data_IF_859937053403
#
_entry.id   IF_859937053403
#
_cell.length_a   1.000
_cell.length_b   1.000
_cell.length_c   1.000
_cell.angle_alpha   90.00
_cell.angle_beta   90.00
_cell.angle_gamma   90.00
#
_symmetry.space_group_name_H-M   'P 1'
#
loop_
_entity.id
_entity.type
_entity.pdbx_description
1 polymer ?
#
# COMPACT_ATOMS: atom_id res chain seq x y z
N UNK A 1 30.31 4.18 24.49
CA UNK A 1 29.98 2.75 24.73
C UNK A 1 29.74 2.47 23.35
N UNK A 2 30.09 1.22 22.73
CA UNK A 2 30.39 0.55 22.10
C UNK A 2 28.40 0.56 21.20
N UNK A 3 28.59 0.91 19.98
CA UNK A 3 27.40 1.00 19.46
C UNK A 3 26.24 -0.83 19.09
N UNK A 4 27.72 -1.75 19.05
CA UNK A 4 27.76 -2.80 18.57
C UNK A 4 27.39 -4.52 19.72
N UNK A 5 26.78 -3.58 20.51
CA UNK A 5 26.32 -4.99 21.72
C UNK A 5 24.70 -5.01 21.90
N UNK A 6 23.64 -4.19 21.05
CA UNK A 6 22.25 -4.39 21.22
C UNK A 6 21.55 -5.34 20.62
N UNK A 7 22.24 -6.29 19.40
CA UNK A 7 21.29 -6.88 18.32
C UNK A 7 21.38 -8.56 18.87
N UNK A 8 22.02 -8.91 19.84
CA UNK A 8 22.11 -10.49 20.05
C UNK A 8 20.83 -10.61 21.37
N UNK A 9 19.93 -10.64 20.23
CA UNK A 9 19.06 -11.80 21.33
C UNK A 9 17.61 -11.80 20.82
N UNK A 10 17.35 -12.77 19.95
CA UNK A 10 16.25 -13.75 19.30
C UNK A 10 16.79 -14.58 17.98
N UNK A 11 17.48 -16.17 18.08
CA UNK A 11 17.79 -16.62 17.34
C UNK A 11 17.21 -18.17 17.97
N UNK A 12 16.00 -18.62 17.55
CA UNK A 12 15.81 -20.19 17.66
C UNK A 12 14.46 -20.32 17.28
N UNK A 13 14.49 -21.21 16.07
CA UNK A 13 15.35 -22.48 15.32
C UNK A 13 14.41 -22.87 14.04
N UNK A 14 14.82 -23.15 13.28
CA UNK A 14 14.06 -24.01 12.03
C UNK A 14 14.27 -25.35 11.99
N UNK A 15 13.76 -26.16 11.60
CA UNK A 15 14.02 -27.36 11.03
C UNK A 15 13.33 -28.12 10.21
N UNK A 16 13.54 -28.00 8.94
CA UNK A 16 12.84 -28.27 7.87
C UNK A 16 12.61 -29.76 7.89
N UNK A 17 10.91 -30.28 6.94
CA UNK A 17 10.80 -31.70 6.53
C UNK A 17 9.84 -31.19 5.45
N UNK A 18 10.66 -31.89 4.49
CA UNK A 18 9.49 -32.19 2.76
C UNK A 18 8.77 -33.08 2.96
N UNK A 19 7.48 -32.79 2.76
CA UNK A 19 6.90 -34.55 2.38
C UNK A 19 5.53 -33.71 1.39
N UNK A 20 5.83 -34.20 -0.15
CA UNK A 20 4.76 -34.37 -0.76
C UNK A 20 3.45 -34.84 -0.82
N UNK A 21 2.26 -34.44 -1.03
CA UNK A 21 0.91 -35.46 -1.09
C UNK A 21 0.19 -34.19 -1.91
N UNK A 22 -0.43 -35.00 -2.69
CA UNK A 22 -2.43 -35.14 -3.39
C UNK A 22 -3.00 -33.74 -3.18
N UNK A 23 -3.41 -33.14 -3.99
CA UNK A 23 -4.64 -32.04 -4.06
C UNK A 23 -5.77 -33.11 -4.34
N UNK A 24 -6.92 -32.88 -2.95
CA UNK A 24 -8.34 -32.87 -3.37
C UNK A 24 -8.77 -32.12 -2.75
N UNK A 25 -9.77 -31.64 -3.61
CA UNK A 25 -11.34 -30.58 -3.46
C UNK A 25 -11.74 -31.07 -1.88
N UNK A 26 -12.17 -30.50 -1.06
CA UNK A 26 -12.98 -30.41 0.02
C UNK A 26 -14.20 -29.31 -0.18
N UNK A 27 -15.01 -29.58 -0.06
CA UNK A 27 -15.91 -28.74 0.37
C UNK A 27 -16.10 -28.54 1.91
N UNK A 28 -16.03 -27.58 2.34
CA UNK A 28 -16.03 -27.47 3.86
C UNK A 28 -16.66 -25.64 4.22
N UNK A 29 -18.08 -25.92 4.62
CA UNK A 29 -18.92 -24.54 5.11
C UNK A 29 -18.37 -24.38 6.46
N UNK A 30 -17.34 -23.32 6.85
CA UNK A 30 -17.00 -22.70 8.29
C UNK A 30 -18.25 -21.65 7.95
N UNK A 31 -19.41 -21.15 9.00
CA UNK A 31 -20.55 -20.27 9.07
C UNK A 31 -19.37 -19.11 9.91
N UNK A 32 -19.22 -17.90 9.52
CA UNK A 32 -18.75 -16.63 9.65
C UNK A 32 -19.96 -15.79 10.47
N UNK A 33 -20.08 -14.75 11.07
CA UNK A 33 -21.71 -14.01 11.21
C UNK A 33 -21.25 -13.31 10.20
N UNK A 34 -21.83 -13.43 9.25
CA UNK A 34 -22.29 -12.55 7.89
C UNK A 34 -23.18 -11.39 8.45
N UNK A 35 -22.61 -9.74 8.20
CA UNK A 35 -23.67 -8.97 8.32
C UNK A 35 -24.92 -9.35 7.23
N UNK A 36 -26.04 -9.15 7.83
CA UNK A 36 -26.98 -9.70 6.70
C UNK A 36 -27.26 -8.69 5.69
N UNK A 37 -26.11 -8.57 4.41
CA UNK A 37 -26.57 -8.17 3.48
C UNK A 37 -25.76 -9.27 2.20
N UNK A 38 -27.15 -9.71 1.62
CA UNK A 38 -26.83 -11.07 0.65
C UNK A 38 -25.71 -10.36 -0.61
N UNK A 39 -24.68 -10.97 -1.08
CA UNK A 39 -24.41 -10.85 -1.94
C UNK A 39 -22.39 -10.74 -2.12
N UNK A 40 -22.21 -10.34 -1.17
CA UNK A 40 -20.70 -9.09 -1.00
C UNK A 40 -19.87 -10.61 -0.47
N UNK A 41 -19.78 -11.72 -1.21
CA UNK A 41 -18.71 -13.10 -0.70
C UNK A 41 -18.18 -13.59 -2.05
N UNK A 42 -16.47 -13.94 -1.61
CA UNK A 42 -16.01 -14.27 -2.45
C UNK A 42 -16.30 -15.12 -3.79
N UNK A 43 -16.00 -14.26 -4.73
CA UNK A 43 -16.46 -15.54 -6.15
C UNK A 43 -15.85 -16.35 -6.14
N UNK A 44 -13.71 -16.45 -6.19
CA UNK A 44 -12.53 -16.82 -5.87
C UNK A 44 -11.90 -16.87 -5.37
N UNK A 45 -11.30 -17.16 -5.33
CA UNK A 45 -9.83 -17.70 -4.47
C UNK A 45 -8.26 -18.22 -4.64
N UNK A 46 -7.02 -17.81 -5.19
CA UNK A 46 -6.13 -18.60 -5.47
C UNK A 46 -5.00 -18.04 -4.37
N UNK A 47 -4.60 -19.78 -4.06
CA UNK A 47 -3.49 -19.44 -2.85
C UNK A 47 -2.27 -19.27 -3.52
N UNK A 48 -1.88 -18.33 -2.46
CA UNK A 48 -0.35 -17.58 -2.70
C UNK A 48 0.12 -17.22 -1.91
N UNK A 49 1.23 -18.45 -1.25
CA UNK A 49 1.81 -18.43 -0.08
C UNK A 49 2.84 -16.58 -0.06
N UNK A 50 2.53 -16.56 1.01
CA UNK A 50 3.72 -15.10 1.67
C UNK A 50 2.99 -13.59 0.69
N UNK A 51 2.13 -13.83 0.13
CA UNK A 51 1.46 -12.87 -0.79
C UNK A 51 1.17 -11.74 0.59
N UNK A 52 1.69 -10.55 -0.15
CA UNK A 52 1.02 -8.48 0.63
C UNK A 52 1.00 -7.71 0.03
N UNK A 53 1.31 -7.31 -0.33
CA UNK A 53 0.64 -5.70 -1.74
C UNK A 53 0.86 -6.53 -2.34
N UNK A 54 -0.92 -6.08 -3.01
CA UNK A 54 -1.44 -6.04 -4.74
C UNK A 54 -1.80 -4.71 -5.53
N UNK A 55 -1.26 -4.41 -6.61
CA UNK A 55 -1.95 -3.46 -7.24
C UNK A 55 -2.49 -4.08 -8.83
N UNK A 56 -3.26 -3.93 -9.28
CA UNK A 56 -3.97 -4.22 -10.10
C UNK A 56 -3.42 -3.37 -10.95
N UNK A 57 -3.55 -3.65 -12.50
CA UNK A 57 -3.76 -2.90 -13.67
C UNK A 57 -3.90 -3.91 -14.73
N UNK A 58 -4.52 -3.29 -15.98
CA UNK A 58 -5.25 -4.13 -17.02
C UNK A 58 -5.84 -5.47 -16.62
N UNK A 59 -6.47 -5.37 -15.78
CA UNK A 59 -7.12 -7.14 -15.43
C UNK A 59 -5.66 -7.84 -15.08
N UNK A 60 -4.27 -7.57 -14.55
CA UNK A 60 -3.50 -8.16 -14.21
C UNK A 60 -3.25 -7.75 -12.27
N UNK A 61 -3.05 -9.06 -11.83
CA UNK A 61 -2.96 -8.54 -10.60
C UNK A 61 -1.32 -8.71 -10.33
N UNK A 62 -0.68 -7.95 -9.65
CA UNK A 62 0.76 -7.92 -9.17
C UNK A 62 0.78 -8.17 -7.89
N UNK A 63 1.16 -9.65 -7.45
CA UNK A 63 1.36 -9.21 -6.54
C UNK A 63 2.46 -9.48 -5.52
N UNK A 64 3.36 -8.87 -4.36
CA UNK A 64 4.54 -8.96 -3.44
C UNK A 64 4.30 -10.60 -2.52
N UNK A 65 5.27 -11.07 -3.24
CA UNK A 65 5.46 -12.41 -2.07
C UNK A 65 6.49 -12.27 -1.15
N UNK A 66 6.57 -12.79 -0.08
CA UNK A 66 7.66 -12.40 1.02
C UNK A 66 8.94 -12.95 0.42
N UNK A 67 9.20 -13.35 -1.01
CA UNK A 67 10.71 -13.84 -1.54
C UNK A 67 10.65 -13.63 -2.87
N UNK A 68 9.89 -13.25 -3.28
CA UNK A 68 9.68 -12.42 -4.79
C UNK A 68 8.08 -12.01 -5.30
N UNK A 69 7.90 -12.10 -5.98
CA UNK A 69 6.26 -12.04 -6.49
C UNK A 69 5.47 -12.71 -7.27
N UNK A 70 4.72 -12.33 -7.56
CA UNK A 70 3.63 -13.56 -8.90
C UNK A 70 2.95 -12.02 -9.27
N UNK A 71 2.40 -12.86 -10.58
CA UNK A 71 1.38 -12.00 -11.40
C UNK A 71 0.22 -13.11 -11.37
N UNK A 72 -1.23 -12.23 -12.11
CA UNK A 72 -2.32 -13.12 -11.64
C UNK A 72 -3.34 -12.45 -12.57
N UNK A 73 -3.51 -13.24 -13.21
CA UNK A 73 -4.93 -13.23 -14.32
C UNK A 73 -6.26 -12.85 -13.48
N UNK A 74 -6.43 -11.95 -13.65
CA UNK A 74 -8.29 -11.49 -12.52
C UNK A 74 -9.28 -10.40 -13.67
N UNK A 75 -9.15 -10.62 -14.90
CA UNK A 75 -9.76 -10.06 -15.81
C UNK A 75 -11.51 -11.40 -15.87
N UNK A 76 -11.28 -12.29 -15.32
CA UNK A 76 -12.55 -13.39 -14.80
C UNK A 76 -12.25 -13.55 -13.36
N UNK A 77 -13.28 -12.72 -12.76
CA UNK A 77 -13.39 -12.79 -11.40
C UNK A 77 -13.59 -13.82 -10.58
N UNK A 78 -14.26 -14.97 -11.13
CA UNK A 78 -14.63 -15.92 -10.54
C UNK A 78 -13.66 -17.55 -11.23
N UNK A 79 -12.51 -16.92 -12.11
CA UNK A 79 -11.38 -18.00 -12.28
C UNK A 79 -9.90 -17.52 -12.21
N UNK A 80 -9.26 -16.59 -11.28
CA UNK A 80 -8.22 -16.60 -10.66
C UNK A 80 -7.22 -17.37 -11.41
N UNK A 81 -6.62 -16.66 -12.00
CA UNK A 81 -5.13 -17.68 -12.87
C UNK A 81 -3.82 -17.24 -12.97
N UNK A 82 -3.24 -17.75 -11.86
CA UNK A 82 -1.55 -17.43 -11.99
C UNK A 82 -1.05 -17.40 -13.62
N UNK A 83 -0.28 -16.07 -13.78
CA UNK A 83 0.13 -16.25 -15.05
C UNK A 83 1.87 -16.78 -15.19
N UNK A 84 2.50 -15.91 -13.93
CA UNK A 84 3.86 -15.62 -13.45
C UNK A 84 4.41 -16.03 -12.56
N UNK A 85 5.26 -16.49 -11.75
CA UNK A 85 6.07 -16.26 -10.36
C UNK A 85 7.44 -16.22 -10.66
N UNK A 86 8.17 -15.61 -9.52
CA UNK A 86 9.31 -14.98 -9.56
C UNK A 86 9.74 -15.29 -8.07
N UNK A 87 10.54 -16.46 -7.62
CA UNK A 87 10.96 -15.97 -6.28
C UNK A 87 12.77 -16.26 -6.01
N UNK A 88 13.15 -16.32 -4.77
CA UNK A 88 14.42 -16.50 -4.58
C UNK A 88 15.37 -14.98 -5.26
N UNK A 89 14.72 -13.56 -5.61
CA UNK A 89 15.64 -12.61 -6.02
C UNK A 89 16.77 -12.38 -5.65
N UNK A 90 17.88 -11.88 -6.11
CA UNK A 90 18.86 -11.91 -5.98
C UNK A 90 20.04 -13.07 -5.33
N UNK A 91 19.46 -14.33 -5.64
CA UNK A 91 20.39 -15.94 -4.82
C UNK A 91 21.02 -15.78 -4.84
N UNK A 92 21.96 -15.32 -6.09
CA UNK A 92 23.92 -15.15 -5.96
C UNK A 92 24.53 -13.75 -5.62
N UNK A 93 23.55 -12.96 -4.50
CA UNK A 93 24.20 -11.81 -4.11
C UNK A 93 25.06 -12.28 -2.58
N UNK A 94 26.57 -12.09 -2.35
CA UNK A 94 26.54 -12.65 -1.52
C UNK A 94 26.02 -12.39 0.18
N UNK A 95 25.20 -11.63 0.35
CA UNK A 95 24.33 -11.48 2.03
C UNK A 95 23.19 -12.01 1.52
N UNK A 96 22.96 -13.39 0.55
CA UNK A 96 22.19 -13.92 0.30
C UNK A 96 20.96 -13.42 -0.85
N UNK A 97 19.61 -14.00 -0.99
CA UNK A 97 18.50 -14.14 -1.31
C UNK A 97 18.29 -12.24 -0.72
N UNK A 98 17.53 -11.87 -1.67
CA UNK A 98 16.07 -10.82 -1.05
C UNK A 98 15.08 -11.17 -0.91
N UNK A 99 14.76 -10.34 0.63
CA UNK A 99 13.95 -11.25 1.56
C UNK A 99 13.15 -10.31 2.27
N UNK A 100 11.63 -10.63 2.43
CA UNK A 100 11.05 -9.57 2.94
C UNK A 100 10.20 -8.35 2.15
N UNK A 101 9.87 -8.88 1.05
CA UNK A 101 9.33 -7.98 0.15
C UNK A 101 7.79 -8.12 0.21
N UNK A 102 7.38 -6.49 1.04
CA UNK A 102 6.00 -6.74 1.67
C UNK A 102 5.47 -5.94 0.38
N UNK A 103 6.11 -4.79 -0.10
CA UNK A 103 5.25 -4.34 -1.36
C UNK A 103 5.95 -4.26 -2.82
N UNK A 104 4.87 -3.90 -3.47
CA UNK A 104 5.40 -3.70 -5.34
C UNK A 104 3.75 -2.29 -5.61
N UNK A 105 4.83 -1.80 -6.67
CA UNK A 105 3.88 -1.40 -7.69
C UNK A 105 4.46 -1.07 -8.97
N UNK A 106 3.14 -0.71 -9.98
CA UNK A 106 3.10 -0.55 -11.53
C UNK A 106 3.27 0.40 -11.74
N UNK A 107 4.17 0.91 -12.73
CA UNK A 107 3.73 2.21 -13.18
C UNK A 107 4.41 1.88 -14.84
N UNK A 108 3.73 2.49 -15.73
CA UNK A 108 4.01 2.06 -17.05
C UNK A 108 4.01 0.60 -17.41
N UNK A 109 4.71 0.28 -17.83
CA UNK A 109 5.50 -1.11 -18.47
C UNK A 109 6.18 -1.80 -17.32
N UNK A 110 6.25 -1.26 -16.39
CA UNK A 110 7.65 -1.76 -14.91
C UNK A 110 6.38 -2.04 -13.94
N UNK A 111 6.85 -3.29 -13.62
CA UNK A 111 6.97 -3.95 -11.93
C UNK A 111 8.11 -3.52 -10.87
N UNK A 112 7.94 -2.36 -9.57
CA UNK A 112 8.94 -2.69 -9.03
C UNK A 112 8.58 -2.73 -7.40
N UNK A 113 9.75 -3.49 -7.00
CA UNK A 113 9.40 -4.24 -5.56
C UNK A 113 10.46 -4.06 -4.91
N UNK A 114 10.41 -4.44 -3.54
CA UNK A 114 11.78 -3.49 -2.92
C UNK A 114 11.40 -4.69 -1.54
N UNK A 115 12.91 -4.68 -0.70
CA UNK A 115 13.41 -5.19 0.65
C UNK A 115 14.37 -5.01 1.15
N UNK A 116 14.56 -5.24 2.39
CA UNK A 116 13.66 -5.41 3.46
C UNK A 116 13.17 -4.97 4.09
N UNK A 117 11.30 -5.16 4.46
CA UNK A 117 10.99 -3.98 5.00
C UNK A 117 11.54 -3.47 5.86
N UNK A 118 11.98 -3.53 7.10
CA UNK A 118 12.99 -3.33 8.08
C UNK A 118 14.24 -3.60 8.24
N UNK A 119 15.34 -3.15 8.85
CA UNK A 119 16.82 -2.95 9.09
C UNK A 119 16.81 -4.82 9.57
N UNK A 120 17.53 -5.44 8.51
CA UNK A 120 18.18 -6.47 8.89
C UNK A 120 19.89 -6.44 8.44
N UNK A 121 20.49 -7.43 9.13
CA UNK A 121 22.07 -7.46 8.56
C UNK A 121 22.17 -8.56 7.74
N UNK A 122 21.66 -9.32 6.90
CA UNK A 122 21.82 -10.60 6.83
C UNK A 122 20.88 -10.96 5.07
N UNK A 123 20.77 -9.97 4.96
CA UNK A 123 19.68 -9.91 3.29
C UNK A 123 20.59 -8.48 2.93
N UNK A 124 20.41 -8.32 1.71
CA UNK A 124 20.70 -7.44 0.45
C UNK A 124 19.27 -6.18 0.89
N UNK A 125 19.71 -4.64 0.62
CA UNK A 125 18.55 -3.78 0.95
C UNK A 125 18.34 -3.64 -0.52
N UNK A 126 17.64 -3.77 -1.28
CA UNK A 126 17.54 -3.46 -2.68
C UNK A 126 16.26 -3.05 -3.18
N UNK A 127 15.74 -2.24 -4.12
CA UNK A 127 14.56 -2.24 -4.94
C UNK A 127 15.29 -2.91 -6.43
N UNK A 128 14.14 -3.85 -7.13
CA UNK A 128 14.05 -4.69 -8.21
C UNK A 128 13.05 -4.48 -9.28
N UNK A 129 13.50 -3.50 -10.30
CA UNK A 129 12.63 -3.41 -11.37
C UNK A 129 12.63 -4.65 -12.46
N UNK A 130 11.23 -5.06 -12.95
CA UNK A 130 10.86 -5.69 -13.61
C UNK A 130 9.88 -5.14 -15.01
N UNK A 131 10.53 -5.26 -16.48
CA UNK A 131 9.39 -5.03 -17.37
C UNK A 131 8.21 -6.05 -17.42
N UNK A 132 6.90 -5.70 -17.70
CA UNK A 132 5.95 -6.74 -17.12
C UNK A 132 5.44 -6.44 -18.59
N UNK A 133 5.41 -5.81 -19.69
CA UNK A 133 4.70 -5.65 -21.16
C UNK A 133 4.37 -7.26 -21.30
N UNK A 134 4.76 -8.46 -20.85
CA UNK A 134 4.27 -9.67 -20.79
C UNK A 134 4.02 -10.11 -19.54
N UNK A 135 2.67 -9.43 -19.30
CA UNK A 135 2.67 -10.44 -17.25
C UNK A 135 3.06 -11.87 -16.84
N UNK A 136 2.95 -12.69 -18.33
CA UNK A 136 3.10 -14.07 -18.01
C UNK A 136 4.99 -14.36 -18.04
N UNK A 137 5.74 -13.26 -18.88
CA UNK A 137 6.74 -13.38 -18.84
C UNK A 137 7.88 -12.01 -18.08
N UNK A 138 7.54 -11.81 -17.22
CA UNK A 138 8.63 -10.42 -16.21
C UNK A 138 10.00 -10.51 -16.85
N UNK A 139 10.88 -9.74 -17.10
CA UNK A 139 11.88 -10.14 -18.01
C UNK A 139 12.31 -8.54 -16.52
N UNK A 140 14.20 -9.03 -16.02
CA UNK A 140 14.48 -7.74 -14.99
C UNK A 140 15.28 -6.69 -15.68
N UNK A 141 15.16 -5.58 -15.12
CA UNK A 141 15.30 -4.47 -15.83
C UNK A 141 16.43 -3.48 -15.45
N UNK A 142 16.30 -3.53 -13.71
CA UNK A 142 17.12 -2.74 -12.78
C UNK A 142 17.36 -3.71 -11.47
N UNK A 143 18.55 -3.55 -10.62
CA UNK A 143 18.20 -3.86 -9.57
C UNK A 143 19.25 -2.75 -8.64
N UNK A 144 18.46 -1.84 -8.07
CA UNK A 144 19.22 -0.75 -7.62
C UNK A 144 19.70 -1.45 -5.74
N UNK A 145 21.11 -1.49 -5.09
CA UNK A 145 21.34 -1.17 -4.04
C UNK A 145 20.99 -0.60 -3.11
N UNK A 146 21.29 -0.44 -1.72
CA UNK A 146 20.81 0.85 -0.87
C UNK A 146 21.58 0.49 0.39
N UNK A 147 21.79 1.63 1.54
CA UNK A 147 22.27 0.92 2.31
C UNK A 147 21.18 1.19 4.26
N UNK A 148 19.67 1.63 2.83
CA UNK A 148 18.52 1.52 3.83
C UNK A 148 17.49 0.59 3.37
N UNK A 149 16.83 0.04 4.43
CA UNK A 149 16.14 -0.47 3.73
C UNK A 149 14.62 -0.52 3.38
N UNK A 150 13.56 -0.57 2.74
CA UNK A 150 12.95 -0.69 2.00
C UNK A 150 11.35 -1.11 2.54
N UNK A 151 11.01 -0.51 2.62
CA UNK A 151 9.70 -0.45 3.76
C UNK A 151 8.45 -0.47 2.73
N UNK A 152 8.52 0.47 1.31
CA UNK A 152 7.41 0.61 0.62
C UNK A 152 8.34 1.63 -0.74
N UNK A 153 7.81 1.76 -1.28
CA UNK A 153 7.94 2.26 -2.69
C UNK A 153 7.20 2.87 -3.82
N UNK A 154 7.02 3.41 -4.68
CA UNK A 154 6.29 3.51 -5.88
C UNK A 154 7.34 3.68 -6.97
N UNK A 155 6.53 3.82 -8.67
CA UNK A 155 7.20 4.04 -9.86
C UNK A 155 5.94 4.66 -10.62
N UNK A 156 6.58 5.99 -11.29
CA UNK A 156 5.43 6.36 -12.39
C UNK A 156 5.96 5.84 -14.01
N UNK A 157 6.92 4.58 -13.94
CA UNK A 157 7.69 3.78 -14.77
C UNK A 157 8.67 4.41 -15.53
N UNK A 158 8.86 5.94 -14.71
CA UNK A 158 10.31 6.70 -15.40
C UNK A 158 11.35 6.65 -14.25
N UNK A 159 10.73 6.88 -13.02
CA UNK A 159 11.08 7.14 -12.11
C UNK A 159 11.11 6.10 -10.93
N UNK A 160 11.48 5.90 -9.94
CA UNK A 160 11.74 4.49 -9.01
C UNK A 160 11.68 5.89 -7.64
N UNK A 161 10.55 5.15 -6.83
CA UNK A 161 10.34 6.75 -5.81
C UNK A 161 10.31 5.36 -4.47
N UNK A 162 11.96 5.68 -3.52
CA UNK A 162 11.74 5.20 -2.61
C UNK A 162 11.98 5.71 -1.04
N UNK A 163 10.53 4.96 0.05
CA UNK A 163 11.01 5.48 1.48
C UNK A 163 12.50 5.12 1.65
N UNK A 164 13.18 6.23 1.80
CA UNK A 164 14.78 5.96 2.44
C UNK A 164 15.01 6.30 3.55
N UNK A 165 14.58 4.99 4.44
CA UNK A 165 14.66 4.87 6.06
C UNK A 165 15.89 5.00 6.52
N UNK A 166 16.19 5.99 6.19
CA UNK A 166 18.37 5.68 6.54
C UNK A 166 18.81 6.35 8.14
N UNK A 167 17.41 6.72 8.83
CA UNK A 167 17.68 7.55 10.34
C UNK A 167 18.25 8.83 10.47
N UNK A 168 18.19 9.77 9.13
CA UNK A 168 18.98 10.81 8.94
C UNK A 168 18.36 11.60 8.40
N UNK A 169 16.87 11.38 7.81
CA UNK A 169 15.84 12.18 7.32
C UNK A 169 14.87 11.55 7.12
N UNK A 170 15.05 10.17 7.18
CA UNK A 170 14.11 9.42 6.12
C UNK A 170 13.56 9.74 4.90
N UNK A 171 14.45 10.01 3.61
CA UNK A 171 13.64 11.06 2.84
C UNK A 171 13.32 10.44 1.43
N UNK A 172 12.47 10.81 1.02
CA UNK A 172 11.95 10.38 -0.60
C UNK A 172 13.29 10.09 -1.53
N UNK A 173 13.62 9.22 -1.95
CA UNK A 173 14.66 8.96 -2.82
C UNK A 173 14.70 8.55 -4.26
N UNK A 174 14.50 9.74 -5.12
CA UNK A 174 14.19 9.24 -6.65
C UNK A 174 14.99 8.61 -7.38
N UNK A 175 15.27 8.04 -7.95
CA UNK A 175 16.41 7.11 -9.20
C UNK A 175 15.53 6.84 -10.51
N UNK A 176 16.04 7.17 -11.55
CA UNK A 176 15.76 7.41 -12.85
C UNK A 176 15.57 5.64 -13.43
N UNK A 177 15.19 5.05 -13.56
CA UNK A 177 14.82 3.76 -13.83
C UNK A 177 15.69 3.42 -15.30
N UNK A 178 16.29 4.27 -15.99
CA UNK A 178 16.95 3.94 -17.52
C UNK A 178 18.52 3.74 -17.03
N UNK A 179 18.98 5.18 -15.92
CA UNK A 179 20.66 4.84 -16.10
C UNK A 179 20.50 4.14 -14.77
N UNK A 180 19.63 4.16 -13.65
CA UNK A 180 20.24 3.32 -12.20
C UNK A 180 20.63 4.69 -11.76
N UNK A 181 20.38 6.05 -11.48
CA UNK A 181 21.29 6.94 -10.90
C UNK A 181 20.17 7.50 -10.01
N UNK A 182 20.65 7.91 -8.76
CA UNK A 182 19.86 8.74 -7.62
C UNK A 182 19.74 10.29 -8.63
N UNK A 183 18.57 10.66 -9.07
CA UNK A 183 18.44 11.90 -9.67
C UNK A 183 18.11 13.17 -8.30
N UNK A 184 17.28 12.52 -7.14
CA UNK A 184 16.87 13.38 -6.44
C UNK A 184 16.24 12.98 -4.79
N UNK A 185 16.12 13.98 -4.20
CA UNK A 185 15.53 13.68 -3.11
C UNK A 185 15.16 14.63 -2.02
N UNK A 186 13.80 14.24 -1.01
CA UNK A 186 13.22 14.96 -0.15
C UNK A 186 12.61 14.51 1.14
N UNK A 187 13.34 15.13 1.83
CA UNK A 187 12.73 14.90 3.27
C UNK A 187 12.21 15.83 4.15
N UNK A 188 11.04 15.19 5.32
CA UNK A 188 10.27 16.17 6.27
C UNK A 188 11.13 17.15 6.47
N UNK A 189 12.49 17.21 6.57
CA UNK A 189 13.28 17.97 7.33
C UNK A 189 13.76 19.17 6.48
N UNK A 190 13.54 19.32 4.86
CA UNK A 190 13.16 20.28 4.28
C UNK A 190 11.79 20.93 4.31
N UNK A 191 11.00 20.29 4.56
CA UNK A 191 9.46 21.25 5.24
C UNK A 191 10.21 22.25 6.82
N UNK A 192 10.19 21.37 8.00
CA UNK A 192 10.06 21.35 8.94
C UNK A 192 11.66 20.84 9.64
N UNK A 193 12.14 21.56 9.68
CA UNK A 193 13.61 21.46 10.38
C UNK A 193 13.72 20.84 11.74
N UNK A 194 12.76 21.11 13.41
CA UNK A 194 12.43 21.00 13.93
C UNK A 194 12.00 19.27 13.97
N UNK A 195 12.09 18.57 12.87
CA UNK A 195 11.83 17.25 13.16
C UNK A 195 13.70 16.61 13.87
N UNK A 196 14.42 17.11 13.21
CA UNK A 196 15.53 16.77 13.38
C UNK A 196 15.75 16.26 14.75
N UNK A 197 15.44 17.24 15.95
CA UNK A 197 15.42 17.03 17.23
C UNK A 197 14.46 15.63 17.62
N UNK A 198 13.75 15.17 16.99
CA UNK A 198 12.33 13.88 17.03
C UNK A 198 13.39 12.41 16.71
N UNK A 199 13.26 11.60 17.69
CA UNK A 199 13.68 10.47 17.33
C UNK A 199 13.25 9.99 15.99
N UNK A 200 14.18 9.83 15.06
CA UNK A 200 14.04 9.48 13.86
C UNK A 200 12.69 8.12 13.55
N UNK A 201 12.39 7.58 14.28
CA UNK A 201 11.61 5.92 14.63
C UNK A 201 9.99 6.58 14.43
N UNK A 202 9.98 8.54 14.69
CA UNK A 202 8.13 8.67 14.74
C UNK A 202 8.17 9.21 13.23
N UNK A 203 9.02 9.50 12.61
CA UNK A 203 9.29 10.00 11.21
C UNK A 203 9.64 8.99 10.00
N UNK A 204 9.51 7.89 10.42
CA UNK A 204 9.79 6.82 8.82
C UNK A 204 9.30 7.32 8.06
N UNK A 205 9.74 7.84 6.90
CA UNK A 205 8.68 7.26 5.17
C UNK A 205 7.96 5.81 5.49
N UNK A 206 6.68 6.18 5.56
CA UNK A 206 6.21 4.78 5.57
C UNK A 206 6.06 3.89 4.38
N UNK A 207 5.04 5.07 3.95
CA UNK A 207 4.45 4.67 2.27
C UNK A 207 4.60 6.05 1.63
N UNK A 208 4.66 5.27 0.55
CA UNK A 208 4.50 6.41 -1.29
C UNK A 208 3.60 5.99 -2.06
N UNK A 209 2.64 6.76 -2.42
CA UNK A 209 2.14 7.41 -3.66
C UNK A 209 2.34 8.13 -4.36
N UNK A 210 2.53 7.28 -5.90
CA UNK A 210 2.68 9.19 -6.73
C UNK A 210 1.41 9.21 -7.93
N UNK A 211 1.00 9.62 -7.99
CA UNK A 211 0.44 10.24 -9.23
C UNK A 211 -0.03 11.19 -10.07
N UNK A 212 0.12 11.39 -11.00
CA UNK A 212 0.30 12.63 -11.76
C UNK A 212 1.38 13.98 -11.80
N UNK A 213 2.65 13.13 -11.28
CA UNK A 213 3.55 14.35 -10.73
C UNK A 213 3.33 14.66 -8.75
N UNK A 214 2.72 14.11 -8.60
CA UNK A 214 2.43 14.34 -6.94
C UNK A 214 2.61 13.38 -6.03
N UNK A 215 3.80 13.04 -5.17
CA UNK A 215 3.85 12.23 -4.16
C UNK A 215 3.27 12.40 -2.61
N UNK A 216 2.23 11.48 -2.40
CA UNK A 216 1.68 11.02 -1.39
C UNK A 216 2.54 10.58 -0.49
N UNK A 217 3.29 11.03 0.39
CA UNK A 217 4.18 10.66 1.35
C UNK A 217 3.55 10.23 3.16
N UNK A 218 3.42 9.45 3.57
CA UNK A 218 3.30 8.62 4.63
C UNK A 218 4.70 9.01 5.95
N UNK A 219 4.37 9.83 6.92
CA UNK A 219 5.71 10.07 7.53
C UNK A 219 5.31 9.98 8.86
N UNK A 220 4.63 8.47 9.40
CA UNK A 220 3.94 8.57 10.42
C UNK A 220 3.53 9.49 11.84
N UNK A 221 4.43 10.08 12.54
CA UNK A 221 3.79 11.18 13.61
C UNK A 221 4.07 12.80 13.00
N UNK A 222 4.52 12.99 11.77
CA UNK A 222 5.08 14.46 10.98
C UNK A 222 3.69 14.45 9.52
N UNK A 223 2.98 13.06 9.71
CA UNK A 223 1.85 13.20 9.25
C UNK A 223 1.96 12.68 7.53
N UNK A 224 0.70 13.21 6.71
CA UNK A 224 1.28 12.85 5.27
C UNK A 224 1.47 14.58 4.41
N UNK A 225 2.16 14.21 3.68
CA UNK A 225 2.89 14.93 2.36
C UNK A 225 2.36 14.82 1.40
N UNK A 226 2.24 16.11 0.67
CA UNK A 226 2.28 16.14 -0.51
C UNK A 226 3.12 16.93 -1.52
N UNK A 227 4.04 16.60 -1.98
CA UNK A 227 5.00 17.17 -2.92
C UNK A 227 5.07 16.53 -4.12
N UNK A 228 5.44 17.75 -4.51
CA UNK A 228 5.60 17.95 -6.33
C UNK A 228 6.51 17.29 -7.06
N UNK A 229 6.61 16.18 -7.75
CA UNK A 229 7.49 15.35 -8.06
C UNK A 229 7.64 14.93 -9.47
N UNK A 230 6.88 16.17 -10.59
CA UNK A 230 6.77 16.66 -11.59
C UNK A 230 8.19 16.94 -12.37
N UNK A 231 9.01 17.38 -11.33
CA UNK A 231 10.79 17.23 -11.59
C UNK A 231 11.52 16.36 -10.45
N UNK A 232 11.62 14.92 -10.70
CA UNK A 232 12.29 14.25 -9.84
C UNK A 232 13.23 14.89 -8.89
N UNK A 233 14.22 15.84 -9.99
CA UNK A 233 15.66 16.06 -9.55
C UNK A 233 15.47 17.60 -8.67
N UNK A 234 13.94 17.70 -8.17
CA UNK A 234 14.28 18.66 -7.62
C UNK A 234 12.41 18.83 -6.88
N UNK A 235 12.30 17.83 -5.92
CA UNK A 235 11.24 17.62 -5.64
C UNK A 235 10.55 19.02 -4.18
N UNK A 236 9.48 19.58 -4.50
CA UNK A 236 9.00 20.65 -3.82
C UNK A 236 7.72 20.28 -2.74
N UNK A 237 7.82 20.75 -1.53
CA UNK A 237 6.28 20.22 -0.53
C UNK A 237 5.62 21.36 -1.16
N UNK A 238 3.93 20.44 -1.31
CA UNK A 238 2.73 20.96 -1.45
C UNK A 238 2.08 21.49 -0.05
N UNK A 239 1.98 20.38 0.58
CA UNK A 239 0.85 20.81 1.72
C UNK A 239 1.57 19.36 2.41
N UNK A 240 1.24 19.82 4.20
CA UNK A 240 1.37 18.50 4.69
C UNK A 240 0.07 18.75 5.83
N UNK A 241 -0.49 17.32 5.99
CA UNK A 241 -1.99 16.99 6.51
C UNK A 241 -1.68 16.25 7.36
N UNK A 242 -2.06 16.57 8.88
CA UNK A 242 -2.26 15.69 9.87
C UNK A 242 -1.23 15.36 10.92
N UNK A 243 0.38 16.34 10.32
CA UNK A 243 1.30 16.33 11.27
C UNK A 243 1.17 16.77 12.98
N UNK A 244 1.85 15.96 13.72
CA UNK A 244 1.94 16.47 15.15
C UNK A 244 2.80 17.15 15.46
N UNK A 245 2.78 18.18 16.22
CA UNK A 245 3.84 18.63 16.79
C UNK A 245 5.31 18.48 17.02
N UNK A 246 6.26 18.79 16.61
CA UNK A 246 7.62 18.08 16.64
C UNK A 246 8.23 18.31 18.03
N UNK A 247 7.63 19.88 18.96
CA UNK A 247 8.30 19.95 20.29
C UNK A 247 7.73 19.15 21.27
N UNK A 248 6.34 18.78 21.07
CA UNK A 248 5.96 17.74 22.02
C UNK A 248 6.56 16.08 21.83
N UNK A 249 6.95 15.61 20.57
CA UNK A 249 7.66 14.73 20.54
C UNK A 249 8.83 14.57 20.71
N UNK A 250 9.72 15.61 20.65
CA UNK A 250 11.01 15.01 20.95
C UNK A 250 11.23 15.51 22.35
N UNK A 251 10.24 15.99 23.09
CA UNK A 251 10.25 15.38 24.82
C UNK A 251 10.09 13.65 25.05
N UNK A 252 10.02 13.14 24.11
CA UNK A 252 9.56 11.83 24.54
C UNK A 252 11.00 11.32 24.54
N UNK A 253 11.48 10.07 25.10
CA UNK A 253 13.13 9.27 25.30
C UNK A 253 12.60 8.09 24.18
N UNK A 254 13.70 7.71 23.78
CA UNK A 254 13.29 6.83 22.64
C UNK A 254 12.90 5.76 22.58
N UNK A 255 12.46 5.17 24.24
CA UNK A 255 11.61 4.18 24.69
C UNK A 255 10.08 4.42 24.72
N UNK A 256 10.00 5.95 25.30
CA UNK A 256 8.43 6.29 25.11
C UNK A 256 8.54 6.34 23.58
N UNK A 257 9.00 6.84 22.86
CA UNK A 257 8.98 7.45 21.32
C UNK A 257 8.53 5.96 20.44
N UNK A 258 9.07 5.20 20.50
CA UNK A 258 9.11 3.42 20.24
C UNK A 258 7.86 2.89 20.79
N UNK A 259 6.83 3.27 21.68
CA UNK A 259 5.79 2.92 22.37
C UNK A 259 4.65 3.36 21.70
N UNK A 260 4.45 4.93 21.49
CA UNK A 260 4.17 5.95 21.21
C UNK A 260 3.71 5.94 19.83
N UNK A 261 4.44 5.55 18.98
CA UNK A 261 4.27 5.73 17.38
C UNK A 261 3.38 4.57 17.27
N UNK A 262 3.09 3.39 18.04
CA UNK A 262 2.07 2.24 17.55
C UNK A 262 0.39 2.70 17.79
N UNK A 263 0.28 4.09 18.62
CA UNK A 263 -1.27 4.60 18.74
C UNK A 263 -1.30 6.17 18.11
N UNK A 264 -3.08 5.99 18.39
CA UNK A 264 -3.49 7.45 17.50
C UNK A 264 -2.52 8.84 18.77
N UNK A 265 -2.53 10.00 17.98
CA UNK A 265 -3.36 10.41 17.09
C UNK A 265 -1.95 10.12 15.80
N UNK A 266 -1.00 9.68 16.28
CA UNK A 266 0.73 9.16 14.70
C UNK A 266 0.11 8.26 13.98
N UNK A 267 1.13 7.81 13.58
CA UNK A 267 1.28 6.67 12.91
C UNK A 267 0.50 6.72 11.51
N UNK A 268 0.58 7.58 10.61
CA UNK A 268 0.05 7.98 9.08
C UNK A 268 0.54 6.88 8.45
N UNK A 269 0.20 6.41 7.42
CA UNK A 269 0.59 4.45 6.96
C UNK A 269 0.08 4.88 5.27
N UNK A 270 -1.00 5.19 5.03
CA UNK A 270 -1.10 5.20 3.43
C UNK A 270 -1.59 6.34 2.99
N UNK A 271 -1.33 6.94 1.97
CA UNK A 271 -2.28 7.87 1.18
C UNK A 271 -2.28 8.03 -0.24
N UNK A 272 -3.73 8.42 -0.56
CA UNK A 272 -3.41 8.33 -2.40
C UNK A 272 -4.87 9.48 -2.75
N UNK A 273 -4.70 9.73 -3.48
CA UNK A 273 -5.76 10.76 -4.08
C UNK A 273 -6.78 10.19 -4.32
N UNK A 274 -7.88 10.82 -5.11
CA UNK A 274 -9.34 10.10 -5.60
C UNK A 274 -8.79 10.17 -6.81
N UNK A 275 -8.72 9.17 -7.51
CA UNK A 275 -8.50 8.40 -9.00
C UNK A 275 -9.63 8.89 -9.73
N UNK A 276 -9.21 9.04 -11.35
CA UNK A 276 -10.41 9.48 -12.05
C UNK A 276 -11.59 10.51 -12.36
N UNK A 277 -11.18 11.37 -10.90
CA UNK A 277 -11.57 11.91 -11.11
C UNK A 277 -10.77 13.50 -11.04
N UNK A 278 -11.08 14.77 -11.29
CA UNK A 278 -10.04 16.02 -10.94
C UNK A 278 -10.86 16.62 -9.60
N UNK A 279 -10.28 16.32 -8.66
CA UNK A 279 -10.53 16.74 -7.08
C UNK A 279 -9.24 16.81 -6.04
N UNK A 280 -9.41 17.82 -5.29
CA UNK A 280 -8.24 17.71 -3.84
C UNK A 280 -8.80 16.83 -3.17
N UNK A 281 -9.53 16.12 -3.19
CA UNK A 281 -10.10 14.61 -2.24
C UNK A 281 -8.64 13.77 -2.40
N UNK A 282 -8.32 13.85 -0.93
CA UNK A 282 -7.26 12.48 -0.33
C UNK A 282 -7.27 11.58 1.01
N UNK A 283 -7.82 10.28 1.07
CA UNK A 283 -7.62 9.02 1.32
C UNK A 283 -6.74 9.24 2.14
N UNK A 284 -6.28 8.93 3.28
CA UNK A 284 -5.01 8.78 4.05
C UNK A 284 -5.26 7.94 5.68
N UNK A 285 -4.93 7.00 5.78
CA UNK A 285 -5.02 5.94 6.82
C UNK A 285 -3.88 6.03 8.12
N UNK A 286 -4.59 5.37 9.05
CA UNK A 286 -3.33 5.44 10.17
C UNK A 286 -3.79 3.83 10.81
N UNK A 287 -2.26 3.55 10.65
CA UNK A 287 -1.49 2.13 11.28
C UNK A 287 -1.83 2.02 12.78
N UNK A 288 -2.46 1.97 13.57
CA UNK A 288 -2.54 2.57 14.78
C UNK A 288 -3.53 1.09 15.68
N UNK A 289 -2.60 1.10 16.66
CA UNK A 289 -3.63 0.32 17.89
C UNK A 289 -4.41 0.66 18.94
N UNK A 290 -5.43 0.18 19.75
CA UNK A 290 -5.32 0.25 21.23
C UNK A 290 -4.44 0.15 22.09
N UNK A 291 -4.16 0.83 23.25
CA UNK A 291 -2.92 0.85 24.61
C UNK A 291 -3.94 -0.59 25.22
N UNK A 292 -4.73 -0.31 25.29
CA UNK A 292 -5.43 -1.44 25.94
C UNK A 292 -6.53 -2.71 24.96
N UNK A 293 -6.50 -3.89 25.70
CA UNK A 293 -8.21 -5.26 24.79
C UNK A 293 -8.57 -4.74 24.29
N UNK A 294 -9.57 -3.86 25.53
CA UNK A 294 -11.02 -3.18 25.04
C UNK A 294 -10.95 -1.72 24.76
N UNK A 295 -10.02 -0.86 23.97
CA UNK A 295 -10.18 -0.15 23.45
C UNK A 295 -11.24 0.48 22.72
N UNK A 296 -11.85 1.48 22.77
CA UNK A 296 -13.06 1.45 21.25
C UNK A 296 -12.31 1.56 19.87
N UNK A 297 -13.15 1.60 18.80
CA UNK A 297 -12.77 1.69 17.68
C UNK A 297 -12.08 2.93 17.20
N UNK A 298 -12.80 4.42 17.76
CA UNK A 298 -12.05 5.39 17.59
C UNK A 298 -10.29 5.82 17.63
N UNK A 299 -9.70 5.09 18.95
CA UNK A 299 -8.52 4.83 19.16
C UNK A 299 -7.61 3.48 18.54
N UNK A 300 -8.49 3.12 17.74
CA UNK A 300 -7.84 2.50 16.26
C UNK A 300 -7.54 3.28 15.03
N UNK A 301 -6.50 3.09 14.24
CA UNK A 301 -5.98 3.33 13.19
C UNK A 301 -7.61 3.28 12.29
N UNK A 302 -7.97 4.49 11.51
CA UNK A 302 -8.99 4.08 10.47
C UNK A 302 -8.20 5.05 9.01
N UNK A 303 -10.08 5.34 8.09
CA UNK A 303 -9.34 6.19 6.97
C UNK A 303 -10.09 7.29 7.11
N UNK A 304 -8.94 8.28 6.88
CA UNK A 304 -9.45 9.65 6.79
C UNK A 304 -9.89 10.48 5.37
N UNK A 305 -10.96 11.11 5.03
CA UNK A 305 -11.18 11.48 4.12
C UNK A 305 -10.41 13.30 4.35
N UNK A 306 -9.87 13.56 3.31
CA UNK A 306 -9.30 15.02 3.29
C UNK A 306 -9.30 15.92 2.34
N UNK A 307 -9.85 17.09 2.18
CA UNK A 307 -9.62 18.15 1.31
C UNK A 307 -8.04 18.69 1.64
N UNK A 308 -7.43 18.19 0.16
CA UNK A 308 -5.76 18.68 0.43
C UNK A 308 -5.82 20.15 0.19
N UNK A 309 -6.83 20.62 -0.47
CA UNK A 309 -6.57 22.82 -0.69
C UNK A 309 -6.80 23.65 0.66
N UNK A 310 -7.84 22.93 0.99
CA UNK A 310 -8.66 23.14 2.52
C UNK A 310 -7.65 23.05 3.67
N UNK A 311 -6.77 21.89 3.55
CA UNK A 311 -6.57 21.16 4.76
C UNK A 311 -7.69 21.20 6.22
N UNK A 312 -8.96 20.46 5.39
CA UNK A 312 -9.45 20.11 6.27
C UNK A 312 -10.02 18.36 6.03
N UNK A 313 -10.09 17.82 7.39
CA UNK A 313 -10.53 16.37 7.39
C UNK A 313 -12.03 16.60 6.90
N UNK A 314 -13.09 15.92 6.31
CA UNK A 314 -14.05 15.99 5.97
C UNK A 314 -14.67 14.75 6.86
N UNK A 315 -14.47 13.76 6.69
CA UNK A 315 -14.68 12.44 7.60
C UNK A 315 -13.15 11.45 8.00
N UNK A 316 -14.24 10.67 9.17
CA UNK A 316 -13.36 9.20 9.17
C UNK A 316 -14.13 8.08 9.30
N UNK A 317 -13.74 6.62 8.05
CA UNK A 317 -14.18 5.64 8.58
C UNK A 317 -13.75 4.69 9.39
N UNK A 318 -14.23 4.22 10.16
CA UNK A 318 -13.70 3.61 11.78
C UNK A 318 -13.24 2.20 11.21
N UNK A 319 -12.12 1.79 12.28
CA UNK A 319 -11.81 0.33 12.02
C UNK A 319 -13.22 -0.68 12.82
N UNK A 320 -13.53 -2.05 12.14
CA UNK A 320 -13.89 -2.82 12.63
C UNK A 320 -13.65 -3.18 13.70
N UNK A 321 -14.52 -3.21 15.19
CA UNK A 321 -14.64 -4.19 16.52
C UNK A 321 -13.47 -5.01 16.35
N UNK A 322 -12.27 -5.03 17.33
CA UNK A 322 -11.99 -6.16 17.47
C UNK A 322 -12.43 -6.76 19.12
N UNK A 323 -12.06 -8.05 19.13
CA UNK A 323 -11.97 -8.51 20.86
C UNK A 323 -11.19 -8.19 21.53
N UNK A 324 -9.40 -7.94 20.99
CA UNK A 324 -8.26 -7.33 21.59
C UNK A 324 -7.82 -6.31 20.48
N UNK A 325 -7.90 -5.21 21.37
CA UNK A 325 -7.32 -3.55 20.26
C UNK A 325 -5.99 -3.87 20.40
N UNK A 326 -4.99 -4.49 20.93
CA UNK A 326 -3.76 -4.01 21.35
C UNK A 326 -2.90 -4.92 20.39
N UNK A 327 -1.58 -4.24 20.03
CA UNK A 327 -0.19 -4.47 19.27
C UNK A 327 0.35 -5.83 19.19
N UNK A 328 0.47 -5.90 20.15
CA UNK A 328 1.10 -7.16 20.61
C UNK A 328 0.38 -8.25 21.30
N UNK A 329 -0.12 -9.37 20.57
CA UNK A 329 -1.19 -10.53 20.90
C UNK A 329 -2.55 -10.26 20.75
N UNK A 330 -2.86 -9.24 20.31
CA UNK A 330 -4.54 -8.31 19.71
C UNK A 330 -4.68 -9.49 18.33
N UNK A 331 -6.35 -8.46 18.18
CA UNK A 331 -6.76 -9.28 16.65
C UNK A 331 -6.59 -7.72 15.98
N UNK A 332 -5.76 -7.80 15.45
CA UNK A 332 -5.76 -6.53 14.61
C UNK A 332 -6.76 -5.89 13.64
N UNK A 333 -7.50 -4.87 13.28
CA UNK A 333 -9.13 -4.53 12.64
C UNK A 333 -8.45 -3.22 12.32
N UNK A 334 -7.27 -2.59 12.51
CA UNK A 334 -6.93 -1.06 12.01
C UNK A 334 -6.79 -1.07 10.74
N UNK A 335 -6.46 0.03 9.50
CA UNK A 335 -6.47 0.05 8.47
C UNK A 335 -5.19 -0.28 8.11
N UNK A 336 -5.28 -0.89 6.77
CA UNK A 336 -4.49 -0.95 6.02
C UNK A 336 -4.71 -0.59 4.51
N UNK A 337 -3.67 -0.95 2.83
CA UNK A 337 -3.39 -0.32 2.71
C UNK A 337 -5.14 -0.48 1.71
N UNK A 338 -5.32 0.73 0.35
CA UNK A 338 -6.50 0.83 -0.05
C UNK A 338 -6.59 1.56 -1.50
N UNK A 339 -7.65 1.46 -2.28
CA UNK A 339 -7.41 1.80 -3.34
C UNK A 339 -8.89 2.80 -3.48
N UNK A 340 -8.67 3.92 -4.11
CA UNK A 340 -9.81 5.42 -4.08
C UNK A 340 -10.19 5.30 -5.58
N UNK A 341 -11.02 4.71 -6.13
CA UNK A 341 -11.21 5.11 -7.59
C UNK A 341 -12.87 5.81 -7.97
N UNK A 342 -12.99 6.90 -8.46
CA UNK A 342 -14.57 7.34 -8.82
C UNK A 342 -14.52 7.48 -7.33
N UNK A 343 -16.14 7.74 -7.30
CA UNK A 343 -16.66 7.96 -5.72
C UNK A 343 -16.38 7.23 -4.73
N UNK A 344 -15.87 5.43 -5.19
CA UNK A 344 -15.61 4.89 -4.32
C UNK A 344 -14.35 4.73 -3.22
N UNK A 345 -14.16 4.06 -2.58
CA UNK A 345 -13.29 3.61 -1.55
C UNK A 345 -13.29 2.12 -0.69
N UNK A 346 -12.18 1.24 -1.13
CA UNK A 346 -11.90 0.27 -1.38
C UNK A 346 -10.88 -0.06 -0.42
N UNK A 347 -11.35 -0.49 0.90
CA UNK A 347 -10.70 -0.78 2.14
C UNK A 347 -10.20 -1.85 2.54
N UNK A 348 -9.11 -2.28 3.23
CA UNK A 348 -8.53 -3.44 3.74
C UNK A 348 -7.99 -3.31 5.14
N UNK A 349 -8.80 -4.13 6.29
CA UNK A 349 -8.59 -4.04 7.65
C UNK A 349 -7.93 -5.51 8.71
N UNK A 350 -7.16 -5.85 7.80
CA UNK A 350 -6.45 -7.06 8.48
C UNK A 350 -7.51 -8.08 8.98
N UNK A 351 -7.43 -8.11 10.03
CA UNK A 351 -8.90 -9.67 10.37
C UNK A 351 -10.42 -8.81 10.48
N UNK A 352 -10.43 -7.25 10.06
CA UNK A 352 -11.67 -6.75 10.34
C UNK A 352 -12.14 -6.79 8.77
N UNK A 353 -11.54 -7.65 8.15
CA UNK A 353 -12.25 -7.80 6.57
C UNK A 353 -11.54 -6.72 5.60
N UNK A 354 -12.69 -7.14 4.35
CA UNK A 354 -12.42 -5.99 3.18
C UNK A 354 -13.85 -4.91 3.61
N UNK A 355 -13.41 -4.14 3.55
CA UNK A 355 -14.99 -2.68 3.06
C UNK A 355 -14.91 -1.90 1.52
N UNK A 356 -16.02 -1.75 1.48
CA UNK A 356 -16.26 -0.35 0.45
C UNK A 356 -17.57 0.79 0.55
N UNK A 357 -17.00 1.76 0.29
CA UNK A 357 -17.50 2.55 0.29
C UNK A 357 -18.22 3.85 -0.65
N UNK A 358 -19.26 4.47 -1.00
CA UNK A 358 -19.88 5.41 -1.61
C UNK A 358 -19.15 6.26 -1.08
N UNK A 359 -18.63 7.44 -1.63
CA UNK A 359 -18.01 8.68 -0.83
C UNK A 359 -18.64 9.82 -2.10
N UNK A 360 -19.04 10.12 -2.92
CA UNK A 360 -19.76 11.12 -3.67
C UNK A 360 -20.33 11.70 -2.90
N UNK A 361 -20.91 11.49 -0.85
CA UNK A 361 -20.58 12.74 -0.36
C UNK A 361 -19.27 12.38 -0.02
N UNK A 362 -18.37 12.99 0.33
CA UNK A 362 -17.08 12.37 1.22
C UNK A 362 -17.82 12.97 2.86
N UNK A 363 -18.01 13.89 3.20
CA UNK A 363 -18.47 14.51 4.18
C UNK A 363 -19.31 13.26 5.19
N UNK A 364 -20.46 12.09 4.46
CA UNK A 364 -20.79 11.29 4.85
C UNK A 364 -20.66 9.57 4.45
N UNK A 365 -19.61 9.03 4.38
CA UNK A 365 -18.79 8.17 3.79
C UNK A 365 -20.32 7.31 3.53
N UNK A 366 -20.81 6.01 2.72
CA UNK A 366 -21.41 5.04 2.81
C UNK A 366 -21.42 3.84 2.56
N UNK A 367 -21.33 2.86 3.63
CA UNK A 367 -20.56 1.59 3.78
C UNK A 367 -21.66 0.75 2.22
N UNK A 368 -20.65 0.46 1.44
CA UNK A 368 -21.59 -0.31 0.58
C UNK A 368 -21.68 -2.18 0.91
N UNK A 369 -20.72 -2.56 1.20
CA UNK A 369 -20.62 -3.87 1.75
C UNK A 369 -19.21 -3.97 2.68
N UNK A 370 -19.18 -4.84 2.97
CA UNK A 370 -18.16 -5.58 4.11
C UNK A 370 -17.83 -7.13 4.43
N UNK A 371 -16.69 -7.89 3.84
CA UNK A 371 -16.91 -9.00 4.36
C UNK A 371 -15.93 -9.52 5.23
N UNK A 372 -16.22 -10.53 5.88
CA UNK A 372 -15.28 -10.38 7.28
C UNK A 372 -15.23 -12.01 7.66
N UNK A 373 -13.89 -12.69 7.55
CA UNK A 373 -13.60 -13.98 8.33
C UNK A 373 -12.30 -13.99 8.83
N UNK A 374 -12.41 -13.39 10.23
CA UNK A 374 -11.44 -12.94 11.04
C UNK A 374 -10.65 -14.29 11.10
N UNK A 375 -10.70 -15.10 11.26
CA UNK A 375 -10.05 -16.54 11.59
C UNK A 375 -8.81 -16.71 10.50
N UNK A 376 -9.55 -16.94 9.15
CA UNK A 376 -9.08 -17.42 7.95
C UNK A 376 -8.60 -16.55 7.20
N UNK A 377 -8.88 -15.16 7.51
CA UNK A 377 -8.11 -14.02 6.62
C UNK A 377 -7.52 -12.74 7.37
N UNK A 378 -6.59 -12.03 6.62
CA UNK A 378 -6.06 -11.15 7.51
C UNK A 378 -5.57 -9.89 6.32
N UNK A 379 -6.52 -9.40 5.64
CA UNK A 379 -6.16 -8.08 4.65
C UNK A 379 -5.16 -7.43 4.37
N UNK A 380 -4.09 -7.43 3.54
CA UNK A 380 -3.41 -6.00 3.47
C UNK A 380 -3.52 -5.31 2.65
N UNK A 381 -4.24 -5.72 1.29
CA UNK A 381 -4.91 -4.25 0.29
C UNK A 381 -6.20 -4.96 -0.10
N UNK A 382 -6.97 -3.85 -0.47
CA UNK A 382 -8.05 -4.39 -1.71
C UNK A 382 -8.01 -3.40 -3.06
N UNK A 383 -8.22 -3.60 -3.59
CA UNK A 383 -8.00 -3.18 -5.14
C UNK A 383 -9.09 -3.16 -6.29
N UNK A 384 -10.02 -2.21 -6.88
CA UNK A 384 -10.76 -2.64 -7.97
C UNK A 384 -10.27 -2.95 -9.41
N UNK A 385 -11.20 -3.88 -9.68
CA UNK A 385 -10.58 -4.59 -11.26
C UNK A 385 -11.67 -4.93 -12.15
N UNK A 386 -11.93 -3.93 -12.67
CA UNK A 386 -13.23 -4.40 -13.35
C UNK A 386 -14.32 -4.20 -12.76
N UNK A 387 -15.06 -5.27 -12.57
CA UNK A 387 -16.42 -5.37 -12.16
C UNK A 387 -16.23 -5.79 -10.85
N UNK A 388 -14.51 -5.86 -10.14
CA UNK A 388 -14.49 -6.95 -9.10
C UNK A 388 -13.97 -6.20 -7.98
N UNK A 389 -13.86 -6.50 -7.17
CA UNK A 389 -13.09 -6.04 -5.82
C UNK A 389 -12.09 -7.29 -5.62
N UNK A 390 -10.65 -7.18 -5.64
CA UNK A 390 -9.31 -7.80 -5.39
C UNK A 390 -8.59 -7.43 -4.22
N UNK A 391 -8.67 -8.06 -3.48
CA UNK A 391 -7.85 -8.20 -1.87
C UNK A 391 -6.79 -9.48 -1.62
N UNK A 392 -5.83 -9.04 -0.45
CA UNK A 392 -4.65 -9.89 -0.78
C UNK A 392 -4.91 -9.99 0.90
N UNK A 393 -4.90 -11.24 0.98
CA UNK A 393 -4.85 -11.48 2.47
C UNK A 393 -3.75 -12.35 2.56
N UNK A 394 -2.87 -12.08 3.81
CA UNK A 394 -1.82 -12.53 4.50
C UNK A 394 -1.06 -13.99 5.06
N UNK A 395 -2.08 -14.07 5.91
CA UNK A 395 -2.58 -14.76 6.93
C UNK A 395 -3.87 -15.89 6.97
N UNK A 396 -3.31 -16.79 7.55
CA UNK A 396 -4.95 -17.87 7.84
C UNK A 396 -4.14 -18.12 9.13
N UNK A 397 -5.10 -17.58 10.61
CA UNK A 397 -4.74 -17.84 11.75
C UNK A 397 -4.89 -19.59 11.99
N UNK A 398 -5.79 -20.17 11.01
CA UNK A 398 -5.92 -21.71 11.48
C UNK A 398 -5.09 -22.19 11.05
N UNK A 399 -3.81 -22.06 10.67
CA UNK A 399 -2.59 -22.66 10.26
C UNK A 399 -1.73 -22.57 11.85
N UNK A 400 -0.76 -23.50 11.20
CA UNK A 400 0.27 -23.87 12.62
C UNK A 400 1.78 -22.22 11.89
N UNK A 401 1.17 -22.43 10.42
CA UNK A 401 2.34 -21.47 9.59
C UNK A 401 1.49 -20.52 9.45
N UNK A 402 0.49 -19.55 9.87
CA UNK A 402 -0.40 -18.57 9.45
C UNK A 402 -0.46 -18.18 7.83
N UNK A 403 1.48 -17.78 7.40
CA UNK A 403 1.23 -17.08 6.17
C UNK A 403 1.49 -18.20 4.82
N UNK A 404 1.64 -19.76 5.24
CA UNK A 404 1.57 -20.47 4.06
C UNK A 404 -0.14 -20.60 3.94
N UNK A 405 -1.05 -19.88 4.58
CA UNK A 405 -2.32 -20.01 4.12
C UNK A 405 -2.43 -18.47 3.31
N UNK A 406 -1.78 -17.80 2.80
CA UNK A 406 -1.71 -16.71 2.76
C UNK A 406 -2.37 -16.70 1.31
N UNK A 407 -3.63 -16.01 0.54
CA UNK A 407 -4.32 -16.28 -0.51
C UNK A 407 -4.64 -14.47 -1.21
N UNK A 408 -5.00 -14.72 -2.13
CA UNK A 408 -5.84 -13.61 -3.05
C UNK A 408 -7.27 -13.77 -3.18
N UNK A 409 -7.99 -12.80 -3.08
CA UNK A 409 -9.61 -13.13 -3.29
C UNK A 409 -10.31 -12.24 -4.12
N UNK A 410 -11.17 -12.47 -4.95
CA UNK A 410 -12.13 -11.71 -5.80
C UNK A 410 -13.56 -11.60 -5.65
N UNK A 411 -14.08 -10.51 -5.07
CA UNK A 411 -15.45 -10.79 -4.56
C UNK A 411 -16.06 -9.32 -5.93
N UNK A 412 -17.40 -9.09 -5.88
CA UNK A 412 -18.60 -8.60 -6.78
C UNK A 412 -18.27 -7.26 -6.46
N UNK A 413 -17.97 -6.79 -7.44
CA UNK A 413 -18.09 -4.87 -6.81
C UNK A 413 -19.61 -4.33 -6.30
N UNK A 414 -20.18 -3.90 -5.43
CA UNK A 414 -21.01 -3.28 -5.11
C UNK A 414 -21.35 -2.16 -5.56
N UNK A 415 -20.56 -1.47 -6.11
CA UNK A 415 -20.09 -0.34 -6.30
C UNK A 415 -21.26 -0.38 -8.24
N UNK A 416 -20.54 -1.30 -8.68
CA UNK A 416 -20.94 -1.52 -10.06
C UNK A 416 -20.02 -0.89 -10.93
N UNK A 417 -19.37 -1.32 -12.28
CA UNK A 417 -18.06 -0.36 -12.95
C UNK A 417 -18.74 1.10 -13.20
N UNK A 418 -17.51 1.64 -12.98
CA UNK A 418 -17.42 3.15 -13.43
C UNK A 418 -18.27 2.74 -15.55
N UNK A 419 -19.31 3.39 -15.63
CA UNK A 419 -19.74 3.08 -16.98
C UNK A 419 -18.48 3.87 -17.67
N UNK A 420 -17.68 3.34 -18.04
CA UNK A 420 -16.61 3.82 -19.16
C UNK A 420 -17.30 3.93 -20.74
N UNK A 421 -18.85 3.84 -20.75
CA UNK A 421 -19.57 4.63 -21.76
C UNK A 421 -19.23 5.60 -22.23
N UNK A 422 -17.80 5.52 -23.04
CA UNK A 422 -17.66 6.87 -23.66
C UNK A 422 -18.75 6.92 -24.82
N UNK A 423 -19.27 7.89 -24.93
CA UNK A 423 -20.76 7.77 -25.80
C UNK A 423 -19.83 8.67 -27.01
N UNK A 424 -19.51 7.47 -28.18
CA UNK A 424 -19.05 7.60 -29.04
C UNK A 424 -20.87 7.58 -29.88
N UNK A 425 -20.60 9.40 -29.64
CA UNK A 425 -22.14 10.13 -31.00
C UNK A 425 -21.63 9.58 -32.00
N UNK A 426 -22.27 8.34 -32.60
CA UNK A 426 -21.96 7.89 -34.15
C UNK A 426 -22.09 9.05 -35.29
N UNK A 427 -21.70 10.37 -35.67
CA UNK A 427 -22.09 11.30 -36.46
C UNK A 427 -21.41 10.37 -37.63
N UNK A 428 -22.68 10.18 -38.22
CA UNK A 428 -22.93 9.57 -39.85
C UNK A 428 -21.53 10.61 -40.75
N UNK A 429 -20.80 10.19 -41.49
CA UNK A 429 -20.62 10.37 -43.13
C UNK A 429 -19.41 11.59 -43.26
N UNK A 430 -18.30 11.70 -43.43
CA UNK A 430 -17.60 12.33 -43.85
C UNK A 430 -16.22 12.44 -44.45
N UNK A 431 -15.16 11.32 -44.81
CA UNK A 431 -14.06 11.19 -45.42
C UNK A 431 -13.14 12.39 -45.02
N UNK A 432 -11.59 11.56 -43.97
CA UNK A 432 -10.66 12.66 -44.16
C UNK A 432 -9.74 12.16 -43.38
N UNK A 433 -8.13 12.03 -43.37
CA UNK A 433 -7.13 10.94 -42.99
C UNK A 433 -6.49 12.26 -42.16
N UNK A 434 -6.18 11.68 -40.67
CA UNK A 434 -5.69 12.65 -39.64
C UNK A 434 -5.38 12.17 -38.51
N UNK A 435 -4.23 11.99 -38.11
CA UNK A 435 -3.60 11.67 -36.95
C UNK A 435 -3.71 11.59 -35.43
N UNK A 436 -4.60 10.76 -34.87
CA UNK A 436 -4.62 10.90 -33.81
C UNK A 436 -3.57 10.66 -32.55
N UNK A 437 -3.07 12.22 -31.90
CA UNK A 437 -1.62 12.10 -31.08
C UNK A 437 -2.63 13.00 -29.36
N UNK A 438 -2.87 12.09 -28.71
CA UNK A 438 -2.35 11.94 -27.17
C UNK A 438 -3.44 13.21 -26.53
N UNK A 439 -4.51 12.88 -25.67
CA UNK A 439 -5.10 13.67 -24.78
C UNK A 439 -5.00 12.90 -23.08
N UNK A 440 -3.53 13.06 -22.86
CA UNK A 440 -3.87 12.95 -21.50
C UNK A 440 -2.76 14.12 -20.84
N UNK A 441 -3.29 14.54 -20.30
CA UNK A 441 -2.58 16.10 -19.86
C UNK A 441 -3.88 17.30 -19.41
N UNK A 442 -4.01 17.28 -18.90
CA UNK A 442 -4.96 18.40 -17.94
C UNK A 442 -5.47 18.24 -16.37
N UNK A 443 -5.26 17.30 -15.54
CA UNK A 443 -5.30 17.06 -14.00
C UNK A 443 -4.79 18.20 -13.00
N UNK A 444 -3.34 18.16 -13.49
CA UNK A 444 -2.07 18.84 -13.12
C UNK A 444 -2.17 20.52 -12.82
N UNK A 445 -3.25 21.19 -14.04
CA UNK A 445 -3.24 22.72 -14.48
C UNK A 445 -4.51 23.42 -12.90
N UNK A 446 -4.95 22.47 -12.05
CA UNK A 446 -6.29 23.07 -11.77
C UNK A 446 -5.48 23.53 -9.79
N UNK A 447 -4.70 22.17 -9.30
CA UNK A 447 -3.97 22.94 -8.13
C UNK A 447 -2.78 23.96 -8.47
N UNK A 448 -1.97 24.21 -9.52
CA UNK A 448 -1.10 25.20 -9.96
C UNK A 448 -1.51 26.46 -10.04
N UNK A 449 -2.63 26.44 -10.41
CA UNK A 449 -3.36 27.65 -10.72
C UNK A 449 -3.65 28.64 -9.39
N UNK A 450 -3.65 28.17 -8.61
CA UNK A 450 -4.07 28.55 -7.25
C UNK A 450 -3.52 28.88 -6.49
N UNK A 451 -2.18 28.13 -6.91
CA UNK A 451 -0.70 28.23 -5.31
C UNK A 451 0.17 29.76 -6.04
N UNK A 452 0.17 30.15 -7.36
CA UNK A 452 0.17 31.91 -7.59
C UNK A 452 -0.02 32.66 -7.54
N UNK A 453 -1.60 33.12 -7.13
CA UNK A 453 -2.29 34.50 -6.98
C UNK A 453 -2.51 34.36 -5.51
#
# INVERSE_FOLDING_TARGET
MDRRSLLKACVAGASTLALAGDSTAHEGHGGGEAAEDGGFEPLDSLSLPGAKELVVDDGVAYVATTDGFATVDVSDPTDLTLLAERDGLLADHPDGPLEGIYDGKVGGEYYAIGGPPNGRSDVPYAAVVFDVSDPAAPEHVLTYETEFYHHNLDTDGETLYLCGNDGEGNPLVCVDIESGEEVGRWSILDADDRWDDVYWKMYELHDVWVESGVAYLSYWDAGTWLVDVSDPSDPTPIVGLRGQDPEERAELSDSEALERRLYLPGNDHFAMPQRGVDSDLVALNQEAWGEEADAPTSDLGGVELWNAADEERLARIEAPETSDARFRGGVWTTSHNFAFVGDQLYTSWYRGGLKVHDVSDPTDPEELAHWRDAKTTSFWTAQQAGDAVIGSSWQDHTLDSPAEGARIYAFPDPGGSLDTTTTTETVDDGAGLGAAAGLFGLGVAGLYRWLRD
#
